data_IF_114393122520
#
_entry.id   IF_114393122520
#
_cell.length_a   1.000
_cell.length_b   1.000
_cell.length_c   1.000
_cell.angle_alpha   90.00
_cell.angle_beta   90.00
_cell.angle_gamma   90.00
#
_symmetry.space_group_name_H-M   'P 1'
#
loop_
_entity.id
_entity.type
_entity.pdbx_description
1 polymer ?
#
# COMPACT_ATOMS: atom_id res chain seq x y z
N UNK A 1 17.74 -23.91 15.58
CA UNK A 1 16.60 -24.93 14.54
C UNK A 1 17.93 -26.47 14.90
N UNK A 2 17.05 -27.53 14.60
CA UNK A 2 17.85 -28.96 14.94
C UNK A 2 19.00 -29.25 13.92
N UNK A 3 19.00 -28.53 12.42
CA UNK A 3 19.92 -28.89 11.37
C UNK A 3 21.05 -27.79 11.74
N UNK A 4 20.72 -26.57 12.54
CA UNK A 4 21.97 -25.82 12.88
C UNK A 4 22.90 -26.19 13.89
N UNK A 5 21.84 -27.13 14.99
CA UNK A 5 22.83 -27.71 15.99
C UNK A 5 23.52 -29.02 15.58
N UNK A 6 23.55 -29.20 14.26
CA UNK A 6 24.27 -30.26 13.09
C UNK A 6 25.34 -29.79 12.43
N UNK A 7 25.34 -28.04 12.69
CA UNK A 7 26.05 -27.60 11.47
C UNK A 7 27.05 -27.86 11.19
N UNK A 8 28.13 -28.59 12.36
CA UNK A 8 29.47 -29.58 12.08
C UNK A 8 29.89 -30.23 11.74
N UNK A 9 28.42 -30.99 11.64
CA UNK A 9 28.14 -32.38 11.05
C UNK A 9 28.30 -32.25 9.59
N UNK A 10 28.18 -30.80 9.24
CA UNK A 10 28.23 -30.39 7.56
C UNK A 10 28.76 -29.94 7.44
N UNK A 11 30.32 -29.77 7.96
CA UNK A 11 31.29 -29.22 7.66
C UNK A 11 31.28 -27.72 7.45
N UNK A 12 30.33 -26.69 8.39
CA UNK A 12 29.66 -25.43 7.99
C UNK A 12 30.26 -24.86 9.43
N UNK A 13 31.33 -24.24 9.32
CA UNK A 13 32.30 -23.39 9.88
C UNK A 13 31.51 -22.97 10.91
N UNK A 14 30.93 -21.75 10.98
CA UNK A 14 30.03 -20.86 11.08
C UNK A 14 28.29 -20.71 10.63
N UNK A 15 27.97 -19.92 11.45
CA UNK A 15 26.57 -19.45 11.50
C UNK A 15 26.05 -18.96 10.24
N UNK A 16 27.19 -17.97 9.64
CA UNK A 16 27.22 -17.18 8.75
C UNK A 16 27.24 -18.18 7.32
N UNK A 17 28.02 -19.17 6.89
CA UNK A 17 28.15 -19.84 5.85
C UNK A 17 26.84 -21.01 5.67
N UNK A 18 26.01 -21.65 6.87
CA UNK A 18 25.23 -21.72 7.43
C UNK A 18 24.15 -21.03 6.78
N UNK A 19 23.84 -19.80 6.67
CA UNK A 19 22.84 -18.69 6.42
C UNK A 19 22.90 -18.68 4.90
N UNK A 20 24.41 -18.37 4.45
CA UNK A 20 24.72 -18.52 2.91
C UNK A 20 24.45 -19.58 2.19
N UNK A 21 25.28 -20.64 2.49
CA UNK A 21 25.00 -21.53 2.10
C UNK A 21 23.37 -22.64 2.44
N UNK A 22 22.76 -22.62 2.87
CA UNK A 22 21.57 -23.22 3.52
C UNK A 22 20.13 -22.24 2.85
N UNK A 23 20.40 -21.74 3.92
CA UNK A 23 19.17 -20.59 4.39
C UNK A 23 18.87 -19.82 2.66
N UNK A 24 19.95 -18.80 2.73
CA UNK A 24 19.85 -17.99 1.18
C UNK A 24 19.17 -18.88 -0.09
N UNK A 25 20.02 -19.96 -0.29
CA UNK A 25 19.73 -20.72 -1.23
C UNK A 25 18.68 -21.37 -1.10
N UNK A 26 18.06 -21.72 -0.22
CA UNK A 26 16.53 -22.30 0.34
C UNK A 26 15.40 -21.45 -0.24
N UNK A 27 15.73 -19.78 0.25
CA UNK A 27 14.77 -19.21 0.18
C UNK A 27 14.78 -18.69 -1.36
N UNK A 28 15.72 -18.61 -1.78
CA UNK A 28 16.03 -18.26 -3.52
C UNK A 28 15.08 -19.12 -3.87
N UNK A 29 15.47 -20.92 -4.21
CA UNK A 29 14.80 -22.16 -4.07
C UNK A 29 13.00 -22.00 -4.34
N UNK A 30 12.84 -21.45 -2.79
CA UNK A 30 10.84 -21.07 -2.59
C UNK A 30 10.78 -19.57 -3.28
N UNK A 31 11.66 -19.03 -3.72
CA UNK A 31 10.73 -17.81 -4.93
C UNK A 31 10.78 -18.23 -6.22
N UNK A 32 11.85 -18.73 -6.90
CA UNK A 32 11.83 -19.36 -8.42
C UNK A 32 10.45 -20.46 -8.23
N UNK A 33 9.73 -21.15 -6.92
CA UNK A 33 8.63 -21.76 -7.21
C UNK A 33 7.34 -21.19 -6.53
N UNK A 34 7.46 -19.94 -6.91
CA UNK A 34 5.76 -19.14 -6.23
C UNK A 34 5.50 -19.01 -4.74
N UNK A 35 6.93 -19.77 -3.51
CA UNK A 35 6.36 -20.23 -2.05
C UNK A 35 6.86 -18.43 -1.97
N UNK A 36 6.22 -17.41 -1.85
CA UNK A 36 6.84 -16.22 -0.97
C UNK A 36 6.94 -16.30 0.11
N UNK A 37 5.97 -16.56 0.44
CA UNK A 37 6.15 -16.44 2.23
C UNK A 37 6.72 -17.45 2.78
N UNK A 38 7.19 -18.57 2.00
CA UNK A 38 8.39 -19.45 2.54
C UNK A 38 9.55 -18.26 2.45
N UNK A 39 9.89 -17.86 1.56
CA UNK A 39 11.18 -17.34 0.96
C UNK A 39 11.48 -16.03 2.14
N UNK A 40 10.51 -15.47 2.31
CA UNK A 40 10.31 -14.73 3.43
C UNK A 40 10.86 -14.93 4.95
N UNK A 41 10.10 -15.91 4.98
CA UNK A 41 10.55 -16.71 5.90
C UNK A 41 12.27 -17.29 6.35
N UNK A 42 12.76 -17.41 5.35
CA UNK A 42 14.40 -18.04 5.09
C UNK A 42 15.01 -16.79 4.91
N UNK A 43 14.71 -16.11 4.41
CA UNK A 43 15.50 -14.59 4.43
C UNK A 43 15.35 -14.01 5.92
N UNK A 44 14.29 -14.06 6.58
CA UNK A 44 14.73 -13.43 7.90
C UNK A 44 15.60 -13.80 8.48
N UNK A 45 15.19 -15.53 9.11
CA UNK A 45 15.94 -15.81 9.45
C UNK A 45 17.64 -16.69 9.16
N UNK A 46 18.19 -15.96 7.75
CA UNK A 46 19.41 -15.65 7.72
C UNK A 46 19.74 -14.31 7.96
N UNK A 47 18.96 -13.27 8.07
CA UNK A 47 19.34 -12.13 8.76
C UNK A 47 19.31 -11.42 7.50
N UNK A 48 19.14 -11.18 6.36
CA UNK A 48 18.59 -10.45 4.95
C UNK A 48 17.24 -9.22 5.32
N UNK A 49 17.77 -8.72 5.90
CA UNK A 49 16.28 -7.85 6.20
C UNK A 49 15.92 -7.24 4.65
N UNK A 50 16.80 -6.88 3.88
CA UNK A 50 16.44 -5.67 3.10
C UNK A 50 15.86 -6.41 2.16
N UNK A 51 16.18 -7.69 1.48
CA UNK A 51 15.56 -8.61 0.70
C UNK A 51 14.23 -9.09 1.57
N UNK A 52 13.99 -9.03 2.87
CA UNK A 52 12.53 -9.62 3.41
C UNK A 52 11.52 -8.39 3.24
N UNK A 53 12.08 -6.95 3.12
CA UNK A 53 11.41 -6.17 2.69
C UNK A 53 11.11 -6.03 1.43
N UNK A 54 11.47 -6.12 0.46
CA UNK A 54 12.00 -6.52 -0.79
C UNK A 54 10.89 -7.20 -1.36
N UNK A 55 10.81 -8.47 -0.95
CA UNK A 55 10.07 -9.77 -1.32
C UNK A 55 8.34 -9.31 -0.38
N UNK A 56 8.50 -8.70 0.57
CA UNK A 56 6.89 -8.31 1.02
C UNK A 56 6.65 -6.97 0.48
N UNK A 57 7.19 -6.02 -0.66
CA UNK A 57 7.07 -4.37 -0.90
C UNK A 57 6.17 -5.32 -2.22
N UNK A 58 7.07 -6.24 -3.05
CA UNK A 58 6.15 -7.15 -4.29
C UNK A 58 4.92 -8.21 -4.36
N UNK A 59 4.89 -8.62 -3.01
CA UNK A 59 3.86 -9.76 -2.94
C UNK A 59 2.88 -8.74 -2.32
N UNK A 60 2.95 -7.68 -1.38
CA UNK A 60 1.61 -7.13 -0.96
C UNK A 60 0.92 -6.20 -2.19
N UNK A 61 1.94 -5.94 -3.14
CA UNK A 61 1.23 -4.58 -4.08
C UNK A 61 0.71 -5.51 -5.23
N UNK A 62 1.18 -7.40 -5.46
CA UNK A 62 0.08 -8.15 -6.28
C UNK A 62 -0.89 -8.12 -5.68
N UNK A 63 -0.95 -8.06 -4.56
CA UNK A 63 -2.39 -9.00 -3.29
C UNK A 63 -2.87 -7.73 -3.73
N UNK A 64 -2.39 -6.30 -3.38
CA UNK A 64 -3.57 -5.06 -3.49
C UNK A 64 -3.89 -4.52 -5.20
N UNK A 65 -3.34 -5.41 -6.68
CA UNK A 65 -3.32 -5.40 -7.51
C UNK A 65 -4.80 -5.82 -7.88
N UNK A 66 -4.97 -7.27 -7.31
CA UNK A 66 -6.29 -7.88 -7.17
C UNK A 66 -7.39 -7.66 -6.86
N UNK A 67 -8.44 -7.51 -7.50
CA UNK A 67 -9.78 -6.88 -7.22
C UNK A 67 -10.32 -8.04 -6.14
N UNK A 68 -10.54 -8.90 -5.51
CA UNK A 68 -10.65 -10.15 -4.50
C UNK A 68 -9.69 -10.67 -4.59
N UNK A 69 -9.16 -10.15 -2.75
CA UNK A 69 -8.05 -10.58 -2.02
C UNK A 69 -8.38 -12.28 -1.72
N UNK A 70 -7.70 -13.12 -1.73
CA UNK A 70 -7.39 -14.47 -1.67
C UNK A 70 -7.25 -14.99 -0.07
N UNK A 71 -7.76 -16.23 0.07
CA UNK A 71 -6.93 -16.42 1.96
C UNK A 71 -5.86 -16.36 1.63
N UNK A 72 -4.94 -16.60 1.02
CA UNK A 72 -3.55 -16.41 0.79
C UNK A 72 -2.55 -15.21 1.20
N UNK A 73 -3.86 -13.96 0.25
CA UNK A 73 -3.48 -12.72 0.37
C UNK A 73 -3.71 -12.54 2.09
N UNK A 74 -4.42 -12.57 2.40
CA UNK A 74 -4.95 -12.43 3.63
C UNK A 74 -3.82 -12.53 5.06
N UNK A 75 -3.11 -13.55 4.63
CA UNK A 75 -2.39 -14.47 5.65
C UNK A 75 -1.16 -13.99 5.30
N UNK A 76 -0.76 -13.14 4.19
CA UNK A 76 0.65 -12.46 4.30
C UNK A 76 0.38 -10.92 5.38
N UNK A 77 -0.67 -10.53 5.14
CA UNK A 77 -0.58 -9.04 5.97
C UNK A 77 -0.45 -8.99 7.61
N UNK A 78 -0.97 -9.79 8.38
CA UNK A 78 -0.56 -10.14 9.86
C UNK A 78 1.66 -10.46 9.74
N UNK A 79 1.33 -11.03 9.37
CA UNK A 79 3.00 -11.47 9.15
C UNK A 79 3.56 -10.14 8.89
N UNK A 80 3.43 -9.49 7.69
CA UNK A 80 3.84 -8.31 7.13
C UNK A 80 4.18 -7.15 8.17
N UNK A 81 2.67 -6.86 8.79
CA UNK A 81 2.73 -5.98 9.98
C UNK A 81 3.98 -6.52 10.99
N UNK A 82 4.56 -7.45 11.45
CA UNK A 82 4.73 -8.27 12.86
C UNK A 82 6.48 -7.86 12.35
N UNK A 83 6.85 -8.32 11.26
CA UNK A 83 8.15 -8.11 10.47
C UNK A 83 8.42 -6.64 10.60
N UNK A 84 7.53 -5.71 10.13
CA UNK A 84 8.20 -4.18 10.12
C UNK A 84 7.94 -3.68 11.07
N UNK A 85 7.02 -3.71 12.07
CA UNK A 85 6.77 -3.23 13.73
C UNK A 85 8.19 -3.75 14.27
N UNK A 86 8.65 -5.12 14.19
CA UNK A 86 10.10 -5.57 14.52
C UNK A 86 11.25 -4.82 14.20
N UNK A 87 11.14 -4.84 12.90
CA UNK A 87 12.58 -4.42 12.37
C UNK A 87 12.84 -2.50 12.57
N UNK A 88 11.89 -2.08 12.73
CA UNK A 88 11.26 -0.67 12.91
C UNK A 88 12.13 -0.08 14.13
N UNK A 89 11.92 -1.29 15.76
CA UNK A 89 12.24 -1.05 16.85
C UNK A 89 13.75 -1.79 16.85
N UNK A 90 14.31 -2.48 16.07
CA UNK A 90 15.96 -2.59 15.43
C UNK A 90 16.34 -1.77 14.52
N UNK A 91 15.66 -0.51 14.18
CA UNK A 91 16.21 0.12 13.48
C UNK A 91 16.87 -0.70 11.71
N UNK A 92 16.55 -1.72 11.56
CA UNK A 92 16.82 -2.33 10.46
C UNK A 92 15.96 -2.25 9.18
N UNK A 93 16.21 -2.52 7.50
CA UNK A 93 15.89 -2.02 6.66
C UNK A 93 15.09 -0.95 6.05
N UNK A 94 15.55 0.12 6.76
CA UNK A 94 15.47 1.49 6.67
C UNK A 94 15.42 1.81 5.19
N UNK A 95 13.98 2.30 4.11
CA UNK A 95 14.69 2.96 2.95
C UNK A 95 13.02 2.77 2.12
N UNK A 96 13.12 3.22 1.20
CA UNK A 96 12.09 2.99 -0.30
C UNK A 96 11.19 1.77 -0.08
N UNK A 97 11.48 0.98 0.11
CA UNK A 97 10.65 -0.56 0.18
C UNK A 97 9.93 -0.84 2.04
N UNK A 98 10.67 -0.72 2.35
CA UNK A 98 9.68 -0.47 3.99
C UNK A 98 8.69 0.70 3.87
N UNK A 99 9.34 1.98 3.47
CA UNK A 99 8.08 2.73 3.03
C UNK A 99 6.80 2.55 2.40
N UNK A 100 7.47 1.52 1.13
CA UNK A 100 6.08 1.20 0.08
C UNK A 100 5.40 -0.27 0.88
N UNK A 101 5.91 -1.15 1.48
CA UNK A 101 5.10 -2.00 2.83
C UNK A 101 4.28 -1.41 3.65
N UNK A 102 4.43 -0.18 4.26
CA UNK A 102 3.76 0.26 4.98
C UNK A 102 2.24 0.97 4.24
N UNK A 103 2.83 1.82 3.68
CA UNK A 103 1.51 2.20 2.55
C UNK A 103 0.75 1.36 2.15
N UNK A 104 1.64 0.05 1.59
CA UNK A 104 0.71 -1.58 0.72
C UNK A 104 -0.72 -1.72 2.00
N UNK A 105 -0.12 -1.75 2.83
CA UNK A 105 -0.62 -2.30 3.95
C UNK A 105 -1.82 -1.21 4.45
N UNK A 106 -1.42 0.24 4.62
CA UNK A 106 -2.68 1.11 4.84
C UNK A 106 -3.73 0.72 3.63
N UNK A 107 -3.26 0.88 2.33
CA UNK A 107 -4.02 0.69 1.22
C UNK A 107 -4.60 -0.37 1.34
N UNK A 108 -4.52 -1.49 2.28
CA UNK A 108 -5.66 -2.88 2.29
C UNK A 108 -6.46 -2.60 3.53
N UNK A 109 -5.34 -1.71 4.78
CA UNK A 109 -6.78 -1.49 5.83
C UNK A 109 -8.17 -0.55 5.05
N UNK A 110 -8.14 0.50 4.46
CA UNK A 110 -8.16 1.14 4.04
C UNK A 110 -9.58 0.38 3.16
N UNK A 111 -9.37 -0.19 2.02
CA UNK A 111 -10.02 -1.95 1.07
C UNK A 111 -11.27 -2.46 2.11
N UNK A 112 -10.40 -2.59 3.16
CA UNK A 112 -11.63 -3.80 4.36
C UNK A 112 -12.17 -2.80 4.86
N UNK A 113 -11.75 -1.28 5.32
CA UNK A 113 -12.56 -0.50 6.15
C UNK A 113 -14.26 0.02 5.18
N UNK A 114 -13.85 0.10 3.61
CA UNK A 114 -14.60 0.35 2.76
C UNK A 114 -15.82 -0.55 2.51
N UNK A 115 -15.40 -2.48 2.80
CA UNK A 115 -16.13 -3.51 2.90
C UNK A 115 -16.51 -3.21 3.60
N UNK A 116 -16.47 -2.94 5.21
CA UNK A 116 -17.34 -3.17 6.16
C UNK A 116 -18.11 -2.05 6.48
N UNK A 117 -18.22 -0.99 5.12
CA UNK A 117 -19.15 0.50 5.48
C UNK A 117 -18.61 1.23 5.92
N UNK A 118 -17.43 1.07 6.27
CA UNK A 118 -16.73 2.61 7.08
C UNK A 118 -16.43 3.90 6.51
N UNK A 119 -16.76 4.20 4.94
CA UNK A 119 -16.11 5.28 4.25
C UNK A 119 -15.18 6.15 4.83
N UNK A 120 -15.77 6.90 5.65
CA UNK A 120 -15.08 7.59 6.82
C UNK A 120 -13.64 7.04 7.40
N UNK A 121 -13.29 6.24 7.93
CA UNK A 121 -12.53 5.52 8.23
C UNK A 121 -10.68 5.16 7.49
N UNK A 122 -11.65 4.96 5.98
CA UNK A 122 -11.15 4.58 4.70
C UNK A 122 -10.28 6.13 4.24
N UNK A 123 -11.20 6.91 3.82
CA UNK A 123 -10.89 8.04 3.82
C UNK A 123 -9.54 8.62 4.79
N UNK A 124 -9.68 8.56 5.80
CA UNK A 124 -8.51 9.18 6.63
C UNK A 124 -7.41 8.14 6.73
N UNK A 125 -7.37 6.88 6.93
CA UNK A 125 -6.43 6.19 6.26
C UNK A 125 -5.84 6.41 4.45
N UNK A 126 -6.17 6.83 3.96
CA UNK A 126 -5.94 6.76 2.54
C UNK A 126 -5.40 8.29 2.33
N UNK A 127 -5.77 9.33 3.31
CA UNK A 127 -5.06 10.52 3.44
C UNK A 127 -3.84 10.12 4.25
N UNK A 128 -4.10 9.10 5.08
CA UNK A 128 -2.31 9.19 6.12
C UNK A 128 -1.62 8.36 5.30
N UNK A 129 -1.53 7.89 4.15
CA UNK A 129 -0.68 7.25 3.07
C UNK A 129 0.69 8.13 2.19
N UNK A 130 -0.33 9.74 2.35
CA UNK A 130 0.18 10.82 1.59
C UNK A 130 0.45 10.79 0.29
N UNK A 131 -0.94 9.46 -0.52
CA UNK A 131 -0.20 9.57 -2.19
C UNK A 131 -1.09 9.80 -2.77
N UNK A 132 -2.39 10.34 -2.27
CA UNK A 132 -3.32 11.49 -3.30
C UNK A 132 -3.35 12.10 -2.12
N UNK A 133 -3.33 13.63 -3.02
CA UNK A 133 -3.33 14.64 -2.62
C UNK A 133 -4.92 14.78 -2.59
N UNK A 134 -5.38 14.95 -1.25
CA UNK A 134 -7.41 15.42 -0.82
C UNK A 134 -7.14 16.98 -0.89
N UNK A 135 -6.75 17.66 -0.45
CA UNK A 135 -6.73 18.92 -0.07
C UNK A 135 -6.68 19.61 -1.85
N UNK A 136 -7.76 20.95 -2.30
CA UNK A 136 -8.08 21.13 -3.50
C UNK A 136 -6.83 22.02 -3.97
N UNK A 137 -5.64 22.40 -2.74
CA UNK A 137 -4.53 22.90 -3.25
C UNK A 137 -3.54 22.57 -4.68
N UNK A 138 -3.61 23.03 -5.16
CA UNK A 138 -3.04 22.75 -6.86
C UNK A 138 -1.69 23.04 -6.39
N UNK A 139 -0.63 23.89 -5.65
CA UNK A 139 0.48 23.38 -5.66
C UNK A 139 1.01 22.35 -4.47
N UNK A 140 -0.04 21.41 -3.89
CA UNK A 140 -0.02 20.05 -3.44
C UNK A 140 -0.46 18.88 -4.71
N UNK A 141 -1.16 19.23 -5.09
CA UNK A 141 -1.42 18.43 -6.51
C UNK A 141 -0.06 18.48 -7.00
N UNK A 142 0.15 19.74 -7.90
CA UNK A 142 1.31 19.15 -8.81
C UNK A 142 3.07 18.76 -8.34
N UNK A 143 2.65 19.11 -6.71
CA UNK A 143 4.43 18.23 -5.81
C UNK A 143 4.21 16.66 -6.43
N UNK A 144 3.19 16.39 -5.69
CA UNK A 144 2.62 15.16 -5.41
C UNK A 144 2.28 14.52 -6.85
N UNK A 145 2.12 15.13 -7.69
CA UNK A 145 2.47 14.14 -9.17
C UNK A 145 3.79 14.57 -9.59
N UNK A 146 4.50 15.20 -9.05
CA UNK A 146 6.34 15.26 -9.49
C UNK A 146 6.60 14.18 -8.63
N UNK A 147 6.81 13.82 -7.39
CA UNK A 147 6.95 12.57 -6.41
C UNK A 147 6.46 11.44 -6.73
N UNK A 148 5.82 11.48 -7.39
CA UNK A 148 5.21 10.15 -8.12
C UNK A 148 6.31 9.27 -8.68
N UNK A 149 6.87 10.07 -9.42
CA UNK A 149 7.79 9.03 -10.37
C UNK A 149 9.28 9.05 -9.00
N UNK A 150 9.46 9.00 -8.19
CA UNK A 150 10.34 8.39 -6.99
C UNK A 150 10.32 7.43 -6.13
N UNK A 151 8.73 7.64 -6.31
CA UNK A 151 7.98 6.50 -5.33
C UNK A 151 8.14 5.00 -5.76
N UNK A 152 8.22 3.96 -4.82
CA UNK A 152 8.88 2.60 -4.72
C UNK A 152 7.88 2.00 -6.59
N UNK A 153 8.17 1.15 -7.33
CA UNK A 153 8.07 0.32 -8.28
C UNK A 153 6.84 -0.42 -7.70
N UNK A 154 6.42 -0.88 -6.52
CA UNK A 154 4.95 -1.69 -5.97
C UNK A 154 4.35 -0.49 -5.86
N UNK A 155 4.20 0.51 -5.65
CA UNK A 155 2.93 1.80 -5.24
C UNK A 155 3.08 2.63 -6.90
N UNK A 156 3.69 2.55 -7.53
CA UNK A 156 3.64 3.21 -9.12
C UNK A 156 2.48 2.26 -9.74
N UNK A 157 2.99 0.88 -9.65
CA UNK A 157 2.27 -0.68 -10.47
C UNK A 157 0.89 -0.28 -9.94
N UNK A 158 0.34 -0.17 -8.65
CA UNK A 158 -0.84 -0.08 -7.81
C UNK A 158 -1.83 0.96 -8.23
N UNK A 159 -1.07 2.13 -8.91
CA UNK A 159 -2.29 3.31 -9.21
C UNK A 159 -3.67 3.40 -9.39
N UNK A 160 -3.73 2.51 -10.42
CA UNK A 160 -5.17 1.84 -10.59
C UNK A 160 -6.01 1.33 -9.68
N UNK A 161 -5.52 0.73 -8.44
CA UNK A 161 -6.04 -0.02 -7.71
C UNK A 161 -6.33 0.99 -6.36
N UNK A 162 -5.85 1.99 -6.32
CA UNK A 162 -5.95 3.22 -5.06
C UNK A 162 -6.48 4.46 -5.28
N UNK A 163 -6.22 4.38 -6.68
CA UNK A 163 -6.92 5.48 -7.02
C UNK A 163 -8.98 5.50 -7.03
N UNK A 164 -9.26 4.69 -7.84
CA UNK A 164 -10.65 4.16 -7.44
C UNK A 164 -11.29 3.86 -6.07
N UNK A 165 -10.16 3.21 -5.39
CA UNK A 165 -10.74 2.92 -4.00
C UNK A 165 -10.89 4.41 -3.03
N UNK A 166 -9.89 5.22 -3.18
CA UNK A 166 -10.39 6.78 -2.66
C UNK A 166 -11.61 7.38 -3.67
N UNK A 167 -11.68 7.54 -4.60
CA UNK A 167 -13.06 8.10 -4.97
C UNK A 167 -14.41 6.98 -4.73
N UNK A 168 -14.38 5.99 -3.85
CA UNK A 168 -15.06 5.06 -3.46
C UNK A 168 -15.52 5.58 -2.31
N UNK A 169 -14.33 5.72 -1.29
CA UNK A 169 -14.28 6.43 -0.02
C UNK A 169 -15.27 7.81 -0.10
N UNK A 170 -14.58 8.56 -0.70
CA UNK A 170 -15.52 9.92 -1.27
C UNK A 170 -16.72 9.90 -1.25
N UNK A 171 -17.34 8.71 -2.26
CA UNK A 171 -18.36 9.25 -2.74
C UNK A 171 -18.99 8.36 -1.86
N UNK A 172 -19.09 7.15 -0.60
CA UNK A 172 -19.56 6.91 0.12
C UNK A 172 -19.89 8.19 1.52
N UNK A 173 -18.74 8.37 1.36
CA UNK A 173 -19.20 9.60 2.57
C UNK A 173 -19.78 10.33 2.44
N UNK A 174 -19.84 11.20 0.99
CA UNK A 174 -21.05 11.96 0.62
C UNK A 174 -22.01 11.38 0.34
N UNK A 175 -22.56 10.07 0.33
CA UNK A 175 -23.90 9.52 0.41
C UNK A 175 -24.25 9.42 1.68
N UNK A 176 -23.38 9.43 2.84
CA UNK A 176 -23.82 9.10 3.88
C UNK A 176 -23.91 10.42 4.27
N UNK A 177 -23.34 11.40 3.81
CA UNK A 177 -24.05 12.90 4.78
C UNK A 177 -25.47 13.95 3.80
N UNK A 178 -25.06 13.11 2.80
CA UNK A 178 -26.77 13.40 1.60
C UNK A 178 -27.71 12.33 2.44
N UNK A 179 -27.80 11.42 3.11
CA UNK A 179 -29.04 10.63 3.36
C UNK A 179 -29.01 10.86 4.64
N UNK A 180 -28.27 11.68 5.62
CA UNK A 180 -27.87 11.85 7.05
C UNK A 180 -28.99 13.06 7.15
N UNK A 181 -29.91 13.28 8.07
CA UNK A 181 -31.03 13.99 8.25
C UNK A 181 -30.79 15.28 8.88
N UNK A 182 -29.38 15.85 8.25
CA UNK A 182 -28.95 17.23 8.50
C UNK A 182 -29.53 18.17 7.89
N UNK A 183 -29.88 19.31 8.90
CA UNK A 183 -30.48 20.98 8.15
C UNK A 183 -30.20 20.99 6.80
N UNK A 184 -30.62 21.24 5.98
CA UNK A 184 -30.03 22.15 4.50
C UNK A 184 -28.77 22.96 5.16
N UNK A 185 -28.61 23.60 5.95
CA UNK A 185 -28.14 25.09 6.76
C UNK A 185 -26.50 24.44 6.14
N UNK A 186 -26.88 23.13 7.31
CA UNK A 186 -25.12 22.05 8.06
C UNK A 186 -24.92 21.35 6.95
N UNK A 187 -25.51 20.86 5.96
CA UNK A 187 -25.12 20.38 4.37
C UNK A 187 -24.94 21.12 3.89
N UNK A 188 -24.93 22.27 3.39
CA UNK A 188 -24.14 23.54 2.64
C UNK A 188 -23.04 23.73 3.65
N UNK A 189 -23.02 23.95 4.72
CA UNK A 189 -21.36 24.25 5.50
C UNK A 189 -20.29 23.10 5.21
N UNK A 190 -20.95 21.72 5.41
CA UNK A 190 -20.25 20.63 4.96
C UNK A 190 -19.96 20.29 3.56
N UNK A 191 -20.99 20.41 2.61
CA UNK A 191 -20.23 20.36 1.10
C UNK A 191 -19.56 21.53 0.64
N UNK A 192 -19.99 22.65 1.23
CA UNK A 192 -18.90 23.75 1.36
C UNK A 192 -17.73 24.02 1.66
N UNK A 193 -17.15 23.42 2.84
CA UNK A 193 -15.98 23.13 3.42
C UNK A 193 -15.14 22.31 2.54
N UNK A 194 -16.07 21.13 2.08
CA UNK A 194 -15.10 20.37 0.79
C UNK A 194 -15.15 21.13 -0.47
N UNK A 195 -15.92 22.25 -0.82
CA UNK A 195 -15.97 23.26 -1.87
C UNK A 195 -15.52 24.23 -1.80
N UNK A 196 -14.23 24.55 -0.53
CA UNK A 196 -13.83 25.72 -0.40
C UNK A 196 -12.59 26.14 -0.72
N UNK A 197 -11.71 24.73 -1.53
CA UNK A 197 -10.91 25.14 -2.35
C UNK A 197 -11.93 25.60 -3.86
N UNK A 198 -11.60 27.15 -3.83
CA UNK A 198 -12.20 28.02 -4.97
C UNK A 198 -11.96 27.67 -6.26
N UNK A 199 -12.76 27.37 -7.28
CA UNK A 199 -12.90 26.88 -8.55
C UNK A 199 -12.84 26.59 -9.57
N UNK A 200 -12.93 24.99 -9.21
CA UNK A 200 -12.65 24.21 -10.42
C UNK A 200 -13.95 22.69 -9.91
N UNK A 201 -14.37 22.72 -9.30
CA UNK A 201 -14.91 21.42 -8.53
C UNK A 201 -16.50 21.32 -9.95
N UNK A 202 -16.57 21.64 -11.28
CA UNK A 202 -17.18 21.27 -12.55
C UNK A 202 -16.44 19.94 -12.67
N UNK A 203 -14.98 19.76 -12.20
CA UNK A 203 -15.15 18.17 -12.50
C UNK A 203 -15.00 17.47 -11.59
N UNK A 204 -15.64 17.27 -10.62
CA UNK A 204 -15.85 16.18 -9.22
C UNK A 204 -17.64 15.93 -9.69
N UNK A 205 -18.34 16.67 -9.91
CA UNK A 205 -19.55 16.54 -10.17
C UNK A 205 -19.86 15.46 -11.25
N UNK A 206 -19.12 16.16 -12.73
CA UNK A 206 -19.14 15.59 -13.71
C UNK A 206 -18.44 13.55 -13.66
N UNK A 207 -18.16 13.20 -12.61
CA UNK A 207 -17.33 12.57 -12.82
C UNK A 207 -17.89 10.61 -12.56
N UNK A 208 -19.50 10.89 -12.87
CA UNK A 208 -20.25 9.95 -13.37
C UNK A 208 -20.05 9.35 -15.15
N UNK A 209 -19.10 10.16 -15.95
CA UNK A 209 -18.52 10.31 -16.85
C UNK A 209 -17.08 9.75 -17.18
N UNK A 210 -17.13 8.67 -18.05
CA UNK A 210 -15.93 7.40 -18.22
C UNK A 210 -14.96 8.47 -18.51
N UNK A 211 -15.22 9.80 -19.17
CA UNK A 211 -14.20 11.20 -19.75
C UNK A 211 -12.79 11.71 -18.71
N UNK A 212 -13.10 11.44 -17.52
CA UNK A 212 -12.66 12.19 -15.99
C UNK A 212 -11.58 11.41 -15.73
N UNK A 213 -11.94 9.83 -15.54
CA UNK A 213 -10.35 8.80 -15.64
C UNK A 213 -9.26 9.26 -16.56
N UNK A 214 -9.93 9.44 -17.77
CA UNK A 214 -8.44 10.09 -18.77
C UNK A 214 -7.66 11.46 -18.56
N UNK A 215 -8.37 12.25 -17.68
CA UNK A 215 -7.73 13.31 -17.61
C UNK A 215 -6.73 13.34 -16.35
N UNK A 216 -6.83 12.48 -15.04
CA UNK A 216 -6.26 12.23 -14.15
C UNK A 216 -5.11 11.36 -14.14
N UNK A 217 -5.04 10.55 -15.08
CA UNK A 217 -4.35 9.61 -16.19
C UNK A 217 -3.17 10.11 -17.20
N UNK A 218 -3.87 11.27 -17.86
CA UNK A 218 -3.38 11.64 -18.92
C UNK A 218 -2.52 12.86 -18.05
N UNK A 219 -2.70 13.60 -17.01
CA UNK A 219 -1.72 14.61 -16.28
C UNK A 219 -0.72 13.49 -15.41
N UNK A 220 -1.15 12.36 -15.39
CA UNK A 220 0.05 11.53 -14.08
C UNK A 220 1.21 11.08 -15.33
N UNK A 221 0.65 10.28 -16.21
CA UNK A 221 0.76 9.58 -17.35
C UNK A 221 1.83 10.64 -18.37
N UNK A 222 1.64 12.11 -18.53
CA UNK A 222 2.43 12.46 -19.64
C UNK A 222 2.39 12.85 -21.01
N UNK A 223 1.27 12.20 -21.60
CA UNK A 223 0.87 12.61 -22.69
C UNK A 223 0.47 13.61 -22.78
N UNK A 224 1.64 14.32 -24.11
CA UNK A 224 1.26 15.94 -24.82
C UNK A 224 -0.37 15.51 -25.56
#
# INVERSE_FOLDING_TARGET
GAIEQGASLLQLKDSKQFNEQILVRAAKHSEENDRITEAIKLYNLAGDYSTVVACLAQALSNTISRPSPEEKDRALEQPAVDIIRHYERMNRAAGKDREAVVRLLRIREAKDQIATGKPEVAIDIMESTELIPLSGDVAKITRRAEEFKDLHEALQRNLQAYLPLTMEALAGVHQKVKSSVIPDATRQMVSTVFATGEGRTDVCLDAYCPSTQVKVIDDLCGHS
#
